data_IF_136254555936
#
_entry.id   IF_136254555936
#
_cell.length_a   1.000
_cell.length_b   1.000
_cell.length_c   1.000
_cell.angle_alpha   90.00
_cell.angle_beta   90.00
_cell.angle_gamma   90.00
#
_symmetry.space_group_name_H-M   'P 1'
#
loop_
_entity.id
_entity.type
_entity.pdbx_description
1 polymer ?
2 non-polymer ?
3 non-polymer ?
4 non-polymer ?
5 water ?
#
# COMPACT_ATOMS: atom_id res chain seq x y z
N UNK A 3 7.21 -9.06 21.81
CA UNK A 3 5.91 -9.04 21.05
C UNK A 3 5.40 -7.61 20.59
N UNK A 4 6.24 -6.59 20.75
CA UNK A 4 5.95 -5.27 20.25
C UNK A 4 6.58 -5.12 18.85
N UNK A 5 6.41 -3.94 18.24
CA UNK A 5 7.05 -3.60 16.96
C UNK A 5 8.59 -3.57 17.05
N UNK A 6 9.08 -3.10 18.21
CA UNK A 6 10.53 -2.99 18.51
C UNK A 6 11.33 -4.30 18.20
N UNK A 7 10.73 -5.44 18.54
CA UNK A 7 11.34 -6.75 18.24
C UNK A 7 10.35 -7.67 17.46
N UNK A 8 9.65 -7.08 16.47
CA UNK A 8 8.94 -7.85 15.41
C UNK A 8 9.88 -8.60 14.43
N UNK A 9 9.66 -9.90 14.28
CA UNK A 9 10.67 -10.70 13.58
C UNK A 9 10.32 -11.07 12.15
N UNK A 10 9.11 -10.76 11.73
CA UNK A 10 8.69 -11.22 10.42
C UNK A 10 9.22 -10.35 9.26
N UNK A 11 9.71 -9.14 9.57
CA UNK A 11 10.31 -8.27 8.53
C UNK A 11 11.61 -8.85 7.96
N UNK A 12 11.80 -8.77 6.64
CA UNK A 12 12.95 -9.35 6.00
C UNK A 12 13.99 -8.34 5.51
N UNK A 13 13.72 -7.05 5.60
CA UNK A 13 14.53 -6.01 4.93
C UNK A 13 14.73 -4.83 5.83
N UNK A 14 15.83 -4.12 5.61
CA UNK A 14 16.12 -2.95 6.40
C UNK A 14 15.59 -1.75 5.66
N UNK A 15 14.79 -0.93 6.35
CA UNK A 15 14.22 0.24 5.75
C UNK A 15 15.23 1.29 5.40
N UNK A 16 14.94 2.01 4.30
CA UNK A 16 15.70 3.18 3.92
C UNK A 16 15.20 4.46 4.61
N UNK A 17 14.15 4.34 5.36
CA UNK A 17 13.44 5.47 6.02
C UNK A 17 13.14 5.17 7.45
N UNK A 18 14.20 4.84 8.23
CA UNK A 18 13.92 4.44 9.60
C UNK A 18 13.29 5.56 10.46
N UNK A 19 13.41 6.83 10.07
CA UNK A 19 12.83 7.98 10.83
C UNK A 19 11.63 8.56 10.10
N UNK A 20 10.90 7.68 9.41
CA UNK A 20 9.67 8.02 8.70
C UNK A 20 8.83 9.05 9.42
N UNK A 21 8.50 10.10 8.67
CA UNK A 21 7.74 11.25 9.14
C UNK A 21 6.29 10.88 8.92
N UNK A 22 5.64 10.46 9.99
CA UNK A 22 4.28 9.91 9.83
C UNK A 22 3.35 10.97 9.26
N UNK A 23 3.49 12.22 9.74
CA UNK A 23 2.58 13.27 9.25
C UNK A 23 2.73 13.46 7.77
N UNK A 24 3.93 13.33 7.21
CA UNK A 24 4.11 13.46 5.80
C UNK A 24 3.62 12.22 5.04
N UNK A 25 3.72 11.06 5.67
CA UNK A 25 3.29 9.76 5.05
C UNK A 25 1.79 9.63 4.93
N UNK A 26 1.09 10.30 5.82
CA UNK A 26 -0.37 10.23 5.93
C UNK A 26 -1.02 10.68 4.66
N UNK A 27 -2.29 10.26 4.56
CA UNK A 27 -3.07 10.51 3.34
C UNK A 27 -3.51 9.21 2.67
N UNK A 28 -3.86 9.35 1.39
CA UNK A 28 -4.45 8.22 0.61
C UNK A 28 -3.44 7.65 -0.38
N UNK A 29 -3.41 6.33 -0.45
CA UNK A 29 -2.50 5.60 -1.26
C UNK A 29 -3.24 4.46 -1.96
N UNK A 30 -2.92 4.20 -3.24
CA UNK A 30 -3.47 3.11 -4.00
C UNK A 30 -2.37 2.05 -4.23
N UNK A 31 -2.71 0.81 -3.98
CA UNK A 31 -1.71 -0.30 -3.97
C UNK A 31 -1.72 -0.85 -5.40
N UNK A 32 -0.59 -0.57 -6.08
CA UNK A 32 -0.43 -0.94 -7.49
C UNK A 32 -0.03 -2.39 -7.73
N UNK A 33 0.83 -2.95 -6.91
CA UNK A 33 1.45 -4.24 -7.27
C UNK A 33 2.12 -4.78 -6.05
N UNK A 34 2.28 -6.08 -5.98
CA UNK A 34 3.00 -6.68 -4.85
C UNK A 34 3.37 -8.12 -5.08
N UNK A 35 4.07 -8.71 -4.12
CA UNK A 35 4.61 -10.04 -4.27
C UNK A 35 3.63 -11.16 -3.90
N UNK A 36 2.43 -10.87 -3.44
CA UNK A 36 1.46 -11.90 -3.03
C UNK A 36 0.35 -12.24 -4.02
N UNK A 37 0.31 -13.50 -4.46
CA UNK A 37 -0.78 -13.94 -5.31
C UNK A 37 -2.11 -13.83 -4.63
N UNK A 38 -2.17 -14.10 -3.31
CA UNK A 38 -3.45 -14.09 -2.64
C UNK A 38 -4.07 -12.70 -2.64
N UNK A 39 -3.24 -11.68 -2.55
CA UNK A 39 -3.75 -10.31 -2.48
C UNK A 39 -4.28 -9.81 -3.80
N UNK A 40 -4.06 -10.57 -4.91
CA UNK A 40 -4.59 -10.15 -6.22
C UNK A 40 -6.10 -10.18 -6.25
N UNK A 41 -6.71 -10.85 -5.27
CA UNK A 41 -8.15 -10.87 -5.25
C UNK A 41 -8.79 -9.59 -4.74
N UNK A 42 -8.00 -8.72 -4.16
CA UNK A 42 -8.55 -7.44 -3.60
C UNK A 42 -8.07 -6.34 -4.51
N UNK A 43 -8.92 -5.89 -5.41
CA UNK A 43 -8.47 -4.99 -6.51
C UNK A 43 -8.52 -3.52 -6.16
N UNK A 44 -7.50 -2.77 -6.59
CA UNK A 44 -7.45 -1.31 -6.51
C UNK A 44 -7.67 -0.85 -5.07
N UNK A 45 -6.90 -1.43 -4.16
CA UNK A 45 -6.97 -1.12 -2.73
C UNK A 45 -6.45 0.22 -2.44
N UNK A 46 -7.26 1.03 -1.71
CA UNK A 46 -6.90 2.38 -1.30
C UNK A 46 -6.86 2.39 0.22
N UNK A 47 -5.66 2.71 0.76
CA UNK A 47 -5.51 3.01 2.18
C UNK A 47 -5.56 4.52 2.43
N UNK A 48 -6.28 4.92 3.46
CA UNK A 48 -6.48 6.30 3.89
C UNK A 48 -6.01 6.41 5.36
N UNK A 49 -4.75 6.83 5.59
CA UNK A 49 -4.18 7.07 6.93
C UNK A 49 -4.54 8.51 7.27
N UNK A 50 -5.23 8.70 8.38
CA UNK A 50 -5.60 10.03 8.82
C UNK A 50 -5.45 10.28 10.27
N UNK A 51 -5.37 11.58 10.61
CA UNK A 51 -5.31 12.02 11.99
C UNK A 51 -4.15 11.36 12.76
N UNK A 52 -4.39 10.94 13.99
CA UNK A 52 -3.25 10.40 14.77
C UNK A 52 -3.04 8.95 14.43
N UNK A 53 -4.13 8.22 14.18
CA UNK A 53 -4.01 6.77 14.18
C UNK A 53 -5.15 6.06 13.46
N UNK A 54 -5.81 6.77 12.56
CA UNK A 54 -6.99 6.20 11.90
C UNK A 54 -6.55 5.62 10.53
N UNK A 55 -7.22 4.55 10.11
CA UNK A 55 -7.01 3.92 8.81
C UNK A 55 -8.38 3.48 8.29
N UNK A 56 -8.66 3.84 7.03
CA UNK A 56 -9.80 3.37 6.26
C UNK A 56 -9.23 2.71 5.02
N UNK A 57 -9.59 1.46 4.75
CA UNK A 57 -9.09 0.70 3.60
C UNK A 57 -10.32 0.32 2.76
N UNK A 58 -10.21 0.48 1.46
CA UNK A 58 -11.32 0.16 0.57
C UNK A 58 -10.83 -0.56 -0.68
N UNK A 59 -11.56 -1.58 -1.06
CA UNK A 59 -11.14 -2.39 -2.21
C UNK A 59 -12.37 -3.02 -2.90
N UNK A 60 -12.17 -3.62 -4.07
CA UNK A 60 -13.27 -4.33 -4.73
C UNK A 60 -12.81 -5.69 -5.12
N UNK A 61 -13.71 -6.45 -5.72
CA UNK A 61 -13.27 -7.69 -6.44
C UNK A 61 -12.81 -7.39 -7.92
N UNK A 62 -12.48 -8.39 -8.70
CA UNK A 62 -11.85 -8.11 -9.97
C UNK A 62 -12.81 -7.61 -11.08
N UNK A 63 -14.12 -7.69 -10.86
CA UNK A 63 -15.18 -7.13 -11.74
C UNK A 63 -15.60 -5.69 -11.27
N UNK A 64 -14.90 -5.18 -10.24
CA UNK A 64 -15.30 -3.93 -9.58
C UNK A 64 -16.56 -4.03 -8.75
N UNK A 65 -17.00 -5.29 -8.48
CA UNK A 65 -18.21 -5.57 -7.66
C UNK A 65 -17.77 -5.76 -6.19
N UNK A 66 -18.74 -5.84 -5.28
CA UNK A 66 -18.46 -6.09 -3.85
C UNK A 66 -17.43 -5.08 -3.30
N UNK A 67 -17.71 -3.77 -3.41
CA UNK A 67 -16.83 -2.76 -2.78
C UNK A 67 -16.86 -2.99 -1.27
N UNK A 68 -15.70 -3.02 -0.63
CA UNK A 68 -15.58 -3.39 0.80
C UNK A 68 -14.78 -2.33 1.47
N UNK A 69 -15.20 -1.96 2.69
CA UNK A 69 -14.42 -1.02 3.50
C UNK A 69 -14.14 -1.68 4.85
N UNK A 70 -12.87 -1.60 5.28
CA UNK A 70 -12.45 -2.02 6.58
C UNK A 70 -11.75 -0.88 7.27
N UNK A 71 -11.94 -0.77 8.57
CA UNK A 71 -11.41 0.34 9.32
C UNK A 71 -10.54 -0.17 10.43
N UNK A 72 -9.55 0.59 10.79
CA UNK A 72 -8.65 0.19 11.84
C UNK A 72 -7.88 1.30 12.49
N UNK A 73 -6.98 0.90 13.36
CA UNK A 73 -6.13 1.79 14.09
C UNK A 73 -4.68 1.44 13.85
N UNK A 74 -3.87 2.44 13.67
CA UNK A 74 -2.47 2.26 13.49
C UNK A 74 -1.61 2.69 14.68
N UNK A 75 -0.39 2.21 14.68
CA UNK A 75 0.63 2.61 15.62
C UNK A 75 1.96 2.61 14.92
N UNK A 76 2.58 3.76 14.84
CA UNK A 76 3.86 3.92 14.12
C UNK A 76 5.02 4.12 15.07
N UNK A 77 6.11 3.45 14.78
CA UNK A 77 7.42 3.66 15.41
C UNK A 77 8.42 3.77 14.31
N UNK A 78 8.77 5.00 13.95
CA UNK A 78 9.61 5.18 12.79
C UNK A 78 8.93 4.57 11.55
N UNK A 79 9.67 3.78 10.77
CA UNK A 79 9.12 3.10 9.59
C UNK A 79 8.13 1.99 9.87
N UNK A 80 8.14 1.48 11.12
CA UNK A 80 7.26 0.37 11.46
C UNK A 80 5.92 0.80 11.84
N UNK A 81 4.88 0.07 11.41
CA UNK A 81 3.57 0.34 11.84
C UNK A 81 2.76 -0.94 12.01
N UNK A 82 1.87 -0.97 12.99
CA UNK A 82 0.91 -2.06 13.06
C UNK A 82 -0.43 -1.50 12.61
N UNK A 83 -1.25 -2.37 12.04
CA UNK A 83 -2.66 -2.09 11.84
C UNK A 83 -3.43 -3.14 12.58
N UNK A 84 -4.36 -2.64 13.38
CA UNK A 84 -5.30 -3.46 14.03
C UNK A 84 -6.67 -3.12 13.41
N UNK A 85 -7.14 -4.00 12.52
CA UNK A 85 -8.48 -3.83 11.91
C UNK A 85 -9.61 -4.36 12.80
N UNK A 86 -10.77 -3.81 12.54
CA UNK A 86 -11.98 -4.15 13.18
C UNK A 86 -12.08 -5.67 12.84
N UNK A 87 -12.83 -6.43 13.64
CA UNK A 87 -12.87 -7.87 13.46
C UNK A 87 -12.99 -8.17 11.98
N UNK A 88 -13.63 -7.28 11.26
CA UNK A 88 -13.92 -7.51 9.88
C UNK A 88 -12.71 -7.87 8.99
N UNK A 89 -11.67 -7.07 9.05
CA UNK A 89 -10.51 -7.27 8.22
C UNK A 89 -9.34 -7.86 8.96
N UNK A 90 -9.63 -8.72 9.91
CA UNK A 90 -8.57 -9.23 10.77
C UNK A 90 -7.48 -10.01 10.06
N UNK A 91 -7.77 -10.57 8.86
CA UNK A 91 -6.73 -11.17 8.02
C UNK A 91 -5.63 -10.24 7.55
N UNK A 92 -5.94 -8.97 7.60
CA UNK A 92 -5.01 -7.92 7.25
C UNK A 92 -4.32 -7.25 8.42
N UNK A 93 -4.73 -7.55 9.66
CA UNK A 93 -4.11 -6.99 10.84
C UNK A 93 -2.75 -7.59 10.96
N UNK A 94 -1.72 -6.75 11.03
CA UNK A 94 -0.37 -7.23 11.04
C UNK A 94 0.60 -6.09 11.33
N UNK A 95 1.87 -6.40 11.55
CA UNK A 95 2.98 -5.46 11.44
C UNK A 95 3.38 -5.20 10.01
N UNK A 96 3.71 -3.93 9.74
CA UNK A 96 4.16 -3.47 8.46
C UNK A 96 5.33 -2.60 8.63
N UNK A 97 6.05 -2.38 7.54
CA UNK A 97 7.26 -1.55 7.53
C UNK A 97 7.38 -0.80 6.22
N UNK A 98 7.48 0.51 6.28
CA UNK A 98 7.76 1.34 5.09
C UNK A 98 9.25 1.18 4.82
N UNK A 99 9.54 0.55 3.67
CA UNK A 99 10.94 0.33 3.24
C UNK A 99 11.57 1.49 2.51
N UNK A 100 10.75 2.24 1.83
CA UNK A 100 11.20 3.36 1.02
C UNK A 100 10.00 4.22 0.66
N UNK A 101 10.21 5.51 0.63
CA UNK A 101 9.19 6.44 0.12
C UNK A 101 9.83 7.78 -0.17
N UNK A 102 9.21 8.49 -1.10
CA UNK A 102 9.51 9.89 -1.27
C UNK A 102 8.43 10.82 -0.69
N UNK A 103 7.46 10.22 0.00
CA UNK A 103 6.30 10.85 0.68
C UNK A 103 5.28 11.42 -0.32
N UNK A 104 5.75 12.10 -1.34
CA UNK A 104 4.84 12.80 -2.21
C UNK A 104 4.20 11.96 -3.27
N UNK A 105 4.85 10.88 -3.65
CA UNK A 105 4.40 10.06 -4.79
C UNK A 105 4.22 8.57 -4.52
N UNK A 106 5.25 7.92 -3.95
CA UNK A 106 5.22 6.49 -3.85
C UNK A 106 5.76 6.02 -2.51
N UNK A 107 5.48 4.77 -2.18
CA UNK A 107 6.10 4.07 -1.07
C UNK A 107 6.11 2.53 -1.41
N UNK A 108 7.11 1.90 -0.81
CA UNK A 108 7.28 0.47 -0.86
C UNK A 108 7.23 -0.03 0.58
N UNK A 109 6.38 -1.02 0.86
CA UNK A 109 5.98 -1.44 2.17
C UNK A 109 6.09 -2.97 2.20
N UNK A 110 6.59 -3.49 3.31
CA UNK A 110 6.58 -4.91 3.64
C UNK A 110 5.65 -5.15 4.83
N UNK A 111 5.09 -6.34 4.90
CA UNK A 111 4.36 -6.75 6.04
C UNK A 111 3.93 -8.17 6.01
N UNK A 112 3.30 -8.59 7.12
CA UNK A 112 3.09 -9.99 7.38
C UNK A 112 1.64 -10.39 7.61
N UNK A 113 0.69 -9.88 6.86
CA UNK A 113 -0.70 -10.35 7.08
C UNK A 113 -0.97 -11.79 6.64
N UNK A 114 -1.89 -12.46 7.36
CA UNK A 114 -2.39 -13.80 6.99
C UNK A 114 -2.92 -13.79 5.60
N UNK A 115 -3.57 -12.70 5.24
CA UNK A 115 -4.17 -12.64 3.88
C UNK A 115 -3.17 -12.77 2.77
N UNK A 116 -1.86 -12.41 3.04
CA UNK A 116 -0.82 -12.52 2.05
C UNK A 116 -0.03 -13.86 2.23
N UNK A 117 -0.53 -14.80 2.95
CA UNK A 117 0.26 -16.00 3.26
C UNK A 117 1.52 -15.58 4.07
N UNK A 118 1.29 -14.54 4.91
CA UNK A 118 2.25 -14.08 5.91
C UNK A 118 3.31 -13.12 5.46
N UNK A 119 3.41 -12.87 4.12
CA UNK A 119 4.50 -11.94 3.70
C UNK A 119 4.10 -11.29 2.42
N UNK A 120 4.38 -9.98 2.39
CA UNK A 120 4.20 -9.25 1.14
C UNK A 120 5.12 -8.03 1.10
N UNK A 121 5.60 -7.70 -0.09
CA UNK A 121 6.10 -6.41 -0.40
C UNK A 121 5.24 -5.81 -1.47
N UNK A 122 4.83 -4.56 -1.28
CA UNK A 122 3.96 -3.91 -2.22
C UNK A 122 4.34 -2.50 -2.52
N UNK A 123 3.91 -1.99 -3.63
CA UNK A 123 4.18 -0.63 -4.09
C UNK A 123 2.88 0.09 -4.14
N UNK A 124 2.89 1.29 -3.58
CA UNK A 124 1.69 2.13 -3.47
C UNK A 124 2.02 3.52 -3.99
N UNK A 125 1.04 4.07 -4.67
CA UNK A 125 1.16 5.42 -5.22
C UNK A 125 0.12 6.34 -4.53
N UNK A 126 0.49 7.63 -4.38
CA UNK A 126 -0.39 8.54 -3.61
C UNK A 126 -1.63 8.79 -4.43
N UNK A 127 -2.77 8.74 -3.79
CA UNK A 127 -4.02 9.04 -4.36
C UNK A 127 -4.46 10.44 -3.89
N UNK A 128 -4.59 11.41 -4.76
CA UNK A 128 -5.04 12.75 -4.39
C UNK A 128 -5.85 13.33 -5.54
N UNK A 129 -6.84 14.10 -5.17
CA UNK A 129 -7.62 14.84 -6.16
C UNK A 129 -6.82 15.84 -6.95
N UNK A 130 -5.64 16.22 -6.45
CA UNK A 130 -4.77 17.06 -7.23
C UNK A 130 -4.27 16.41 -8.52
N UNK A 131 -4.22 15.07 -8.54
CA UNK A 131 -3.80 14.36 -9.72
C UNK A 131 -4.85 13.50 -10.38
N UNK A 132 -5.91 13.22 -9.63
CA UNK A 132 -7.00 12.30 -10.01
C UNK A 132 -8.22 13.09 -10.41
N UNK A 133 -8.51 13.16 -11.72
CA UNK A 133 -9.72 13.85 -12.26
C UNK A 133 -10.59 12.79 -12.85
N UNK A 134 -11.61 12.40 -12.13
CA UNK A 134 -12.42 11.29 -12.60
C UNK A 134 -12.90 11.84 -13.94
N UNK A 135 -12.42 11.26 -15.04
CA UNK A 135 -12.73 11.75 -16.36
C UNK A 135 -14.04 11.05 -16.67
N UNK A 136 -15.12 11.60 -16.15
CA UNK A 136 -16.47 11.08 -16.32
C UNK A 136 -16.75 10.43 -17.69
N UNK A 137 -17.06 9.14 -17.69
CA UNK A 137 -17.12 8.33 -18.90
C UNK A 137 -16.12 7.18 -18.86
N UNK A 138 -15.27 7.16 -17.84
CA UNK A 138 -14.23 6.15 -17.75
C UNK A 138 -14.73 5.02 -16.91
N UNK A 139 -14.63 3.82 -17.45
CA UNK A 139 -14.96 2.63 -16.68
C UNK A 139 -13.75 2.23 -15.80
N UNK A 140 -12.56 2.69 -16.22
CA UNK A 140 -11.32 2.24 -15.63
C UNK A 140 -10.61 3.49 -15.10
N UNK A 141 -11.32 4.09 -14.15
CA UNK A 141 -10.93 5.32 -13.46
C UNK A 141 -9.61 5.07 -12.71
N UNK A 142 -9.70 4.25 -11.70
CA UNK A 142 -8.65 3.84 -10.84
C UNK A 142 -7.49 3.22 -11.61
N UNK A 143 -7.78 2.33 -12.54
CA UNK A 143 -6.72 1.58 -13.20
C UNK A 143 -5.80 2.46 -14.01
N UNK A 144 -6.45 3.40 -14.73
CA UNK A 144 -5.69 4.40 -15.50
C UNK A 144 -4.88 5.36 -14.68
N UNK A 145 -5.46 5.83 -13.58
CA UNK A 145 -4.69 6.63 -12.65
C UNK A 145 -3.43 5.89 -12.20
N UNK A 146 -3.63 4.67 -11.72
CA UNK A 146 -2.49 3.90 -11.16
C UNK A 146 -1.33 3.64 -12.10
N UNK A 147 -1.66 3.30 -13.33
CA UNK A 147 -0.63 3.04 -14.32
C UNK A 147 0.12 4.31 -14.67
N UNK A 148 -0.61 5.40 -14.84
CA UNK A 148 0.08 6.69 -15.09
C UNK A 148 0.98 7.11 -13.96
N UNK A 149 0.51 6.96 -12.73
CA UNK A 149 1.34 7.34 -11.58
C UNK A 149 2.55 6.42 -11.45
N UNK A 150 2.37 5.13 -11.69
CA UNK A 150 3.50 4.20 -11.77
C UNK A 150 4.54 4.61 -12.79
N UNK A 151 4.06 4.88 -13.97
CA UNK A 151 4.93 5.25 -15.08
C UNK A 151 5.70 6.53 -14.80
N UNK A 152 5.00 7.49 -14.21
CA UNK A 152 5.56 8.79 -13.94
C UNK A 152 6.67 8.67 -12.92
N UNK A 153 6.55 7.75 -11.97
CA UNK A 153 7.53 7.57 -10.91
C UNK A 153 8.35 6.31 -11.05
N UNK A 154 8.38 5.73 -12.27
CA UNK A 154 8.97 4.39 -12.50
C UNK A 154 10.47 4.33 -12.17
N UNK A 155 11.26 5.34 -12.51
CA UNK A 155 12.72 5.25 -12.25
C UNK A 155 13.01 5.12 -10.77
N UNK A 156 12.33 5.96 -9.98
CA UNK A 156 12.55 5.98 -8.54
C UNK A 156 12.08 4.71 -7.87
N UNK A 157 10.94 4.25 -8.34
CA UNK A 157 10.38 2.98 -7.80
C UNK A 157 11.32 1.82 -8.15
N UNK A 158 11.78 1.75 -9.42
CA UNK A 158 12.65 0.67 -9.85
C UNK A 158 13.94 0.70 -9.12
N UNK A 159 14.51 1.89 -8.89
CA UNK A 159 15.78 2.01 -8.16
C UNK A 159 15.67 1.46 -6.71
N UNK A 160 14.60 1.85 -6.03
CA UNK A 160 14.36 1.35 -4.64
C UNK A 160 14.06 -0.15 -4.58
N UNK A 161 13.25 -0.66 -5.49
CA UNK A 161 13.01 -2.09 -5.55
C UNK A 161 14.30 -2.90 -5.74
N UNK A 162 15.23 -2.38 -6.57
CA UNK A 162 16.55 -3.00 -6.87
C UNK A 162 17.29 -3.15 -5.54
N UNK A 163 17.12 -2.14 -4.72
CA UNK A 163 17.71 -2.16 -3.44
C UNK A 163 17.28 -3.36 -2.58
N UNK A 164 16.07 -3.87 -2.79
CA UNK A 164 15.51 -4.99 -2.04
C UNK A 164 15.41 -6.22 -2.92
N UNK A 165 16.25 -6.26 -3.95
CA UNK A 165 16.34 -7.43 -4.87
C UNK A 165 15.03 -7.86 -5.53
N UNK A 166 14.28 -6.86 -5.97
CA UNK A 166 13.06 -6.96 -6.74
C UNK A 166 13.12 -6.08 -8.00
N UNK A 167 12.19 -6.34 -8.89
CA UNK A 167 11.92 -5.56 -10.08
C UNK A 167 10.41 -5.40 -10.17
N UNK A 168 9.94 -4.23 -10.63
CA UNK A 168 8.50 -3.99 -10.78
C UNK A 168 7.81 -5.08 -11.63
N UNK A 169 8.50 -5.51 -12.71
CA UNK A 169 7.95 -6.45 -13.60
C UNK A 169 7.75 -7.81 -12.94
N UNK A 170 8.44 -8.09 -11.83
CA UNK A 170 8.20 -9.32 -11.10
C UNK A 170 7.00 -9.34 -10.11
N UNK A 171 6.38 -8.19 -9.91
CA UNK A 171 5.24 -8.12 -9.03
C UNK A 171 3.96 -8.44 -9.71
N UNK A 172 3.03 -8.93 -8.91
CA UNK A 172 1.71 -9.13 -9.41
C UNK A 172 1.07 -7.75 -9.47
N UNK A 173 0.40 -7.43 -10.56
CA UNK A 173 -0.40 -6.17 -10.57
C UNK A 173 -1.65 -6.36 -9.78
N UNK A 174 -2.01 -5.37 -8.92
CA UNK A 174 -3.21 -5.51 -8.06
C UNK A 174 -4.24 -4.42 -8.35
N UNK A 175 -4.12 -3.67 -9.38
CA UNK A 175 -5.03 -2.69 -9.93
C UNK A 175 -4.92 -2.71 -11.45
N UNK A 176 -5.74 -3.53 -12.07
CA UNK A 176 -5.55 -3.93 -13.46
C UNK A 176 -4.16 -3.68 -14.05
X LIG B 1 3.09 -15.16 -2.51
X LIG B 1 2.64 -15.30 -3.65
X LIG B 1 2.25 -15.10 -1.61
X LIG B 1 4.58 -15.04 -2.11
X LIG B 1 4.89 -15.30 -0.59
X LIG B 1 5.17 -16.73 -0.48
X LIG B 1 6.05 -14.49 -0.01
X LIG B 1 6.91 -15.39 0.91
X LIG B 1 6.65 -15.46 2.14
X LIG B 1 7.83 -16.05 0.39
X LIG B 1 3.89 -15.00 0.55
X LIG B 1 3.93 -15.77 1.57
X LIG B 1 3.17 -14.01 0.52
X LIG C 1 -3.03 -4.22 3.46
X LIG C 1 -3.74 -5.38 -0.07
X LIG C 1 -1.31 -5.10 0.22
X LIG C 1 -2.96 -2.64 3.26
X LIG C 1 -2.42 -5.38 -0.58
X LIG C 1 -2.26 -5.74 -1.94
X LIG C 1 -1.52 -4.73 1.58
X LIG C 1 -3.89 -5.05 1.31
X LIG C 1 -2.81 -4.72 2.04
X LIG C 1 -3.18 -1.87 4.57
X LIG D 1 -8.50 13.98 -1.24
X LIG D 1 -9.83 14.25 -0.74
X LIG D 1 -7.54 15.16 -1.28
X LIG D 1 -8.34 16.28 -0.74
X LIG D 1 -6.24 14.83 -0.54
X LIG D 1 -5.05 14.87 -1.38
X LIG E 1 13.60 6.06 -0.88
X LIG E 1 13.30 6.03 0.56
X LIG E 1 14.95 6.69 -1.35
X LIG E 1 15.19 6.75 -2.78
X LIG E 1 16.15 5.90 -0.88
X LIG E 1 17.35 6.65 -1.03
#
# INVERSE_FOLDING_TARGET
>A
ATDTLANEDCFRHESLVPNLDYERFRGSWIIAAGTSEALTQYKCWIDRFSYDDALVSKYTDSQGKNRTTIRGRTKFEGNKFTIDYNDKGKAFSAPYSVLATDYENYAIVEGCPAAANGHVIYVQLRMTLRRFHPKLGDKEMLQHYTLDQVNQNKKAIEEDLKHFNLKYEDLHSTCH
>B hetero
1 CIT C1 O1 O2 C2 C3 O7 C4 C5 O3 O4 C6 O5 O6
>C hetero
1 AEF C4 C5 C6 C7 C8 O10 C3 C2 C1 N9
>D hetero
1 GOL C1 O1 C2 O2 C3 O3
>E hetero
1 GOL C1 O1 C2 O2 C3 O3
#
